data_IF_099460800609
#
_entry.id   IF_099460800609
#
_cell.length_a   1.000
_cell.length_b   1.000
_cell.length_c   1.000
_cell.angle_alpha   90.00
_cell.angle_beta   90.00
_cell.angle_gamma   90.00
#
_symmetry.space_group_name_H-M   'P 1'
#
loop_
_entity.id
_entity.type
_entity.pdbx_description
1 polymer ?
#
# COMPACT_ATOMS: atom_id res chain seq x y z
N UNK A 1 39.42 -6.85 20.16
CA UNK A 1 37.86 -6.31 19.36
C UNK A 1 37.00 -7.09 19.43
N UNK A 2 35.65 -6.84 19.01
CA UNK A 2 35.07 -7.96 18.85
C UNK A 2 34.95 -7.94 17.54
N UNK A 3 35.11 -9.19 16.63
CA UNK A 3 35.17 -8.94 15.01
C UNK A 3 33.50 -9.18 15.19
N UNK A 4 33.41 -8.49 13.97
CA UNK A 4 32.19 -8.46 13.31
C UNK A 4 31.89 -10.00 12.42
N UNK A 5 31.26 -10.71 12.54
CA UNK A 5 30.80 -12.24 11.59
C UNK A 5 29.38 -11.81 10.91
N UNK A 6 28.63 -10.59 11.22
CA UNK A 6 27.67 -10.84 9.86
C UNK A 6 27.18 -9.47 9.96
N UNK A 7 26.60 -9.17 8.60
CA UNK A 7 26.15 -7.95 8.24
C UNK A 7 24.61 -8.07 7.70
N UNK A 8 24.02 -7.44 8.37
CA UNK A 8 22.33 -7.53 7.56
C UNK A 8 22.26 -6.84 6.92
N UNK A 9 21.30 -6.74 5.15
CA UNK A 9 21.30 -5.50 4.61
C UNK A 9 19.70 -5.35 4.35
N UNK A 10 18.94 -4.50 4.67
CA UNK A 10 17.60 -4.27 4.45
C UNK A 10 17.08 -4.44 2.81
N UNK A 11 16.30 -5.44 2.37
CA UNK A 11 15.73 -5.82 0.71
C UNK A 11 15.63 -4.13 0.12
N UNK A 12 14.30 -4.29 0.00
CA UNK A 12 13.56 -3.00 -0.27
C UNK A 12 14.23 -1.53 -0.21
N UNK A 13 13.94 -1.03 -1.16
CA UNK A 13 15.16 0.52 -1.05
C UNK A 13 15.98 0.55 -0.92
N UNK A 14 17.15 -0.71 -0.06
CA UNK A 14 18.66 -0.38 0.28
C UNK A 14 19.12 -1.24 -0.71
N UNK A 15 18.48 -2.60 -1.53
CA UNK A 15 19.24 -3.55 -2.50
C UNK A 15 19.03 -3.13 -4.16
N UNK A 16 17.47 -3.08 -4.02
CA UNK A 16 16.72 -2.50 -5.02
C UNK A 16 15.28 -1.64 -4.92
N UNK A 17 14.86 -1.28 -5.81
CA UNK A 17 14.48 -0.08 -5.70
C UNK A 17 12.28 -0.76 -5.55
N UNK A 18 12.20 -0.69 -4.65
CA UNK A 18 10.57 -1.14 -4.66
C UNK A 18 9.90 0.15 -3.93
N UNK A 19 9.48 1.19 -3.31
CA UNK A 19 8.57 2.33 -3.08
C UNK A 19 7.75 2.71 -4.64
N UNK A 20 8.99 3.10 -5.50
CA UNK A 20 8.07 3.77 -6.76
C UNK A 20 6.67 2.63 -7.48
N UNK A 21 7.43 1.28 -7.15
CA UNK A 21 6.34 0.44 -7.71
C UNK A 21 4.71 1.06 -6.86
N UNK A 22 4.67 1.01 -5.72
CA UNK A 22 4.10 1.29 -5.01
C UNK A 22 3.32 2.38 -4.99
N UNK A 23 3.90 3.61 -5.20
CA UNK A 23 3.69 4.86 -5.89
C UNK A 23 2.75 4.75 -6.74
N UNK A 24 3.29 4.10 -7.58
CA UNK A 24 2.73 3.94 -9.30
C UNK A 24 1.30 3.60 -9.11
N UNK A 25 1.66 2.41 -8.52
CA UNK A 25 -0.02 1.57 -8.13
C UNK A 25 -1.52 2.25 -7.53
N UNK A 26 -0.71 2.81 -6.20
CA UNK A 26 -1.19 3.91 -5.57
C UNK A 26 -2.15 5.23 -6.61
N UNK A 27 -1.48 5.68 -7.78
CA UNK A 27 -1.67 6.44 -7.92
C UNK A 27 -2.67 6.27 -9.60
N UNK A 28 -2.27 4.77 -9.63
CA UNK A 28 -3.56 4.57 -11.00
C UNK A 28 -4.64 3.72 -10.70
N UNK A 29 -4.64 3.52 -8.94
CA UNK A 29 -6.05 3.13 -8.29
C UNK A 29 -6.70 4.17 -8.28
N UNK A 30 -6.48 5.50 -7.63
CA UNK A 30 -6.76 6.59 -7.52
C UNK A 30 -7.46 6.92 -8.62
N UNK A 31 -6.50 7.15 -10.02
CA UNK A 31 -7.10 7.88 -11.34
C UNK A 31 -8.35 6.82 -11.46
N UNK A 32 -8.23 5.00 -11.49
CA UNK A 32 -9.57 4.58 -11.53
C UNK A 32 -10.84 4.62 -11.44
N UNK A 33 -10.67 4.96 -9.83
CA UNK A 33 -11.59 5.85 -8.74
C UNK A 33 -11.87 6.88 -8.94
N UNK A 34 -11.39 7.98 -9.78
CA UNK A 34 -11.68 9.58 -9.72
C UNK A 34 -12.75 10.06 -10.28
N UNK A 35 -14.29 9.04 -10.73
CA UNK A 35 -16.06 9.39 -10.77
C UNK A 35 -16.29 9.17 -8.90
N UNK A 36 -15.28 8.68 -7.89
CA UNK A 36 -15.74 8.49 -6.92
C UNK A 36 -15.45 9.30 -5.69
N UNK A 37 -14.23 9.94 -5.95
CA UNK A 37 -13.71 11.05 -5.59
C UNK A 37 -12.36 11.75 -5.76
N UNK A 38 -11.82 12.86 -4.82
CA UNK A 38 -10.48 13.57 -5.33
C UNK A 38 -9.43 12.11 -4.99
N UNK A 39 -8.36 12.43 -5.43
CA UNK A 39 -7.13 11.43 -5.38
C UNK A 39 -6.88 10.94 -4.30
N UNK A 40 -6.48 12.60 -3.60
CA UNK A 40 -5.98 12.91 -1.94
C UNK A 40 -6.77 12.16 -1.51
N UNK A 41 -8.18 12.23 -1.27
CA UNK A 41 -9.58 11.52 -0.87
C UNK A 41 -9.04 9.68 -0.67
N UNK A 42 -9.24 9.48 -2.02
CA UNK A 42 -8.91 7.96 -2.35
C UNK A 42 -7.33 7.63 -1.56
N UNK A 43 -6.53 8.40 -1.75
CA UNK A 43 -5.32 7.80 -1.17
C UNK A 43 -5.40 7.84 0.31
N UNK A 44 -6.34 8.69 1.18
CA UNK A 44 -6.48 9.08 2.46
C UNK A 44 -7.89 7.58 2.95
N UNK A 45 -8.65 7.60 2.62
CA UNK A 45 -9.17 5.95 2.50
C UNK A 45 -8.28 4.88 2.63
N UNK A 46 -7.55 4.63 1.64
CA UNK A 46 -6.59 3.59 1.22
C UNK A 46 -5.64 3.05 2.03
N UNK A 47 -4.93 4.40 2.83
CA UNK A 47 -4.30 4.30 3.79
C UNK A 47 -5.10 3.93 5.96
N UNK A 48 -6.04 4.43 5.58
CA UNK A 48 -6.90 3.75 6.76
C UNK A 48 -7.68 2.75 6.85
N UNK A 49 -7.58 2.11 5.25
CA UNK A 49 -7.86 0.78 5.42
C UNK A 49 -6.64 -0.27 5.86
N UNK A 50 -5.82 0.01 5.28
CA UNK A 50 -4.33 -0.35 4.98
C UNK A 50 -4.11 -0.50 6.80
N UNK A 51 -3.89 0.80 7.49
CA UNK A 51 -3.55 0.85 8.57
C UNK A 51 -4.86 -0.22 10.00
N UNK A 52 -6.27 -0.28 9.33
CA UNK A 52 -7.05 -1.02 10.19
C UNK A 52 -6.96 -2.27 10.27
N UNK A 53 -6.23 -2.73 8.70
CA UNK A 53 -6.19 -4.41 8.46
C UNK A 53 -4.42 -4.88 8.75
N UNK A 54 -3.28 -3.48 9.25
CA UNK A 54 -2.03 -4.40 9.17
C UNK A 54 -2.17 -5.24 10.20
N UNK A 55 -3.07 -5.04 11.30
CA UNK A 55 -3.22 -6.30 12.39
C UNK A 55 -3.44 -7.65 12.17
N UNK A 56 -4.19 -8.05 10.48
CA UNK A 56 -4.94 -9.15 10.05
C UNK A 56 -4.02 -9.58 9.26
N UNK A 57 -2.87 -8.90 8.14
CA UNK A 57 -1.96 -9.20 7.28
C UNK A 57 -0.69 -9.24 7.04
N UNK A 58 -0.78 -7.88 7.81
CA UNK A 58 0.94 -7.42 8.15
C UNK A 58 1.02 -6.77 7.16
N UNK A 59 2.72 -6.77 6.78
CA UNK A 59 3.34 -5.86 5.50
C UNK A 59 3.22 -6.75 4.33
N UNK A 60 2.94 -5.89 3.36
CA UNK A 60 4.02 -6.03 2.11
C UNK A 60 2.61 -5.91 0.84
N UNK A 61 2.69 -6.47 -0.56
CA UNK A 61 1.50 -6.08 -1.27
C UNK A 61 0.48 -6.69 -1.03
N UNK A 62 0.42 -8.07 -0.79
CA UNK A 62 -0.97 -8.87 -0.09
C UNK A 62 -1.78 -8.03 0.81
N UNK A 63 -1.36 -7.45 1.45
CA UNK A 63 -2.10 -6.85 2.34
C UNK A 63 -2.65 -5.33 1.41
N UNK A 64 -1.79 -4.94 0.78
CA UNK A 64 -1.87 -3.75 0.58
C UNK A 64 -2.71 -3.86 -1.15
N UNK A 65 -3.15 -4.90 -1.52
CA UNK A 65 -4.11 -5.57 -2.47
C UNK A 65 -5.76 -5.73 -2.14
N UNK A 66 -5.30 -5.95 -1.24
CA UNK A 66 -6.64 -6.34 -0.44
C UNK A 66 -7.47 -5.29 0.24
N UNK A 67 -6.22 -3.89 1.21
CA UNK A 67 -6.97 -2.88 1.09
C UNK A 67 -7.15 -1.94 0.22
N UNK A 68 -7.11 -2.44 -0.96
CA UNK A 68 -7.21 -1.71 -2.39
C UNK A 68 -8.86 -2.05 -2.86
N UNK A 69 -9.39 -3.14 -2.34
CA UNK A 69 -10.34 -4.19 -2.90
C UNK A 69 -11.35 -3.49 -1.66
N UNK A 70 -11.12 -3.55 -0.42
CA UNK A 70 -11.77 -2.62 0.47
C UNK A 70 -12.12 -1.59 0.16
N UNK A 71 -11.13 -0.86 0.14
CA UNK A 71 -11.27 0.87 -0.05
C UNK A 71 -12.29 1.12 -1.23
N UNK A 72 -11.97 0.27 -2.31
CA UNK A 72 -12.49 0.53 -3.73
C UNK A 72 -14.17 0.01 -3.26
N UNK A 73 -14.51 -1.03 -2.75
CA UNK A 73 -15.86 -0.85 -2.39
C UNK A 73 -16.75 -0.28 -1.51
N UNK A 74 -15.89 0.24 -0.63
CA UNK A 74 -16.49 1.18 0.21
C UNK A 74 -16.77 2.90 0.13
N UNK A 75 -15.56 3.27 -0.86
CA UNK A 75 -15.82 4.35 -1.89
C UNK A 75 -16.39 4.36 -2.80
N UNK A 76 -16.90 3.04 -3.42
CA UNK A 76 -18.08 3.19 -4.70
C UNK A 76 -19.95 2.85 -3.68
N UNK A 77 -20.02 2.55 -2.84
CA UNK A 77 -20.69 2.35 -2.18
C UNK A 77 -21.35 1.04 -2.23
N UNK A 78 -20.65 0.05 -2.61
CA UNK A 78 -20.36 -1.22 -2.91
C UNK A 78 -21.55 -1.74 -4.41
N UNK A 79 -21.66 -0.41 -5.00
CA UNK A 79 -22.04 -0.63 -7.16
C UNK A 79 -21.21 -0.87 -8.06
N UNK A 80 -20.16 -1.79 -7.72
CA UNK A 80 -18.85 -2.30 -8.94
C UNK A 80 -19.68 -3.41 -9.51
#
# INVERSE_FOLDING_TARGET
>A
MAHLTAIGFDADDTLWQNETFFRMTEQRFADLLSEHGEHQVISERLLEAERRNLQHYGYGVKGFTLSMIETALEVTGHQI
#
